data_IF_410235111884
#
_entry.id   IF_410235111884
#
_cell.length_a   1.000
_cell.length_b   1.000
_cell.length_c   1.000
_cell.angle_alpha   90.00
_cell.angle_beta   90.00
_cell.angle_gamma   90.00
#
_symmetry.space_group_name_H-M   'P 1'
#
loop_
_entity.id
_entity.type
_entity.pdbx_description
1 polymer ?
#
# COMPACT_ATOMS: atom_id res chain seq x y z
N UNK A 1 -15.84 2.47 -11.60
CA UNK A 1 -16.40 1.26 -11.70
C UNK A 1 -16.29 0.41 -12.87
N UNK A 2 -16.91 0.56 -14.18
CA UNK A 2 -16.54 -0.88 -14.96
C UNK A 2 -15.39 -0.69 -15.37
N UNK A 3 -14.37 0.39 -15.23
CA UNK A 3 -12.91 0.03 -16.11
C UNK A 3 -12.31 -0.65 -14.83
N UNK A 4 -12.64 -0.44 -13.54
CA UNK A 4 -11.45 -1.03 -12.59
C UNK A 4 -12.40 -2.55 -12.72
N UNK A 5 -13.58 -3.10 -12.20
CA UNK A 5 -13.86 -4.30 -12.25
C UNK A 5 -13.48 -5.14 -13.90
N UNK A 6 -13.15 -4.42 -14.80
CA UNK A 6 -12.53 -4.83 -15.94
C UNK A 6 -10.68 -5.40 -15.62
N UNK A 7 -10.45 -4.74 -14.61
CA UNK A 7 -9.11 -4.93 -14.72
C UNK A 7 -8.56 -6.49 -14.65
N UNK A 8 -9.24 -7.05 -13.33
CA UNK A 8 -9.00 -8.34 -13.17
C UNK A 8 -9.12 -9.45 -14.36
N UNK A 9 -10.34 -9.48 -14.97
CA UNK A 9 -10.35 -10.01 -16.44
C UNK A 9 -9.28 -9.96 -17.33
N UNK A 10 -8.41 -8.90 -17.32
CA UNK A 10 -7.77 -8.28 -18.34
C UNK A 10 -6.27 -8.67 -17.63
N UNK A 11 -5.68 -9.40 -16.33
CA UNK A 11 -4.60 -9.52 -15.72
C UNK A 11 -3.99 -8.08 -15.04
N UNK A 12 -4.41 -7.51 -15.27
CA UNK A 12 -4.06 -6.14 -14.75
C UNK A 12 -4.27 -5.60 -13.14
N UNK A 13 -3.51 -4.66 -12.45
CA UNK A 13 -3.76 -4.26 -11.12
C UNK A 13 -3.87 -3.41 -10.95
N UNK A 14 -3.68 -2.65 -12.25
CA UNK A 14 -3.98 -0.76 -12.72
C UNK A 14 -4.25 -0.19 -13.94
N UNK A 15 -4.53 1.15 -14.20
CA UNK A 15 -4.97 1.35 -15.48
C UNK A 15 -4.98 2.86 -15.33
N UNK A 16 -4.04 3.44 -16.52
CA UNK A 16 -3.80 4.75 -16.66
C UNK A 16 -4.03 5.30 -17.84
N UNK A 17 -4.82 5.92 -18.12
CA UNK A 17 -5.67 6.17 -19.27
C UNK A 17 -4.34 7.69 -19.74
N UNK A 18 -4.35 7.41 -21.36
CA UNK A 18 -3.95 8.63 -21.86
C UNK A 18 -4.71 9.72 -21.90
N UNK A 19 -3.85 10.45 -21.76
CA UNK A 19 -4.71 12.04 -21.69
C UNK A 19 -4.74 12.74 -20.18
N UNK A 20 -4.42 11.82 -19.26
CA UNK A 20 -4.74 11.79 -17.59
C UNK A 20 -3.62 13.03 -17.31
N UNK A 21 -3.87 13.63 -16.45
CA UNK A 21 -3.41 15.25 -15.43
C UNK A 21 -3.16 14.50 -13.88
N UNK A 22 -2.00 13.63 -14.28
CA UNK A 22 -1.56 12.89 -13.02
C UNK A 22 -1.51 13.99 -11.86
N UNK A 23 -0.45 15.19 -12.16
CA UNK A 23 0.03 16.18 -11.48
C UNK A 23 -0.66 16.96 -10.35
N UNK A 24 -0.57 17.41 -9.44
CA UNK A 24 -1.79 18.88 -8.42
C UNK A 24 -1.44 19.64 -8.77
N UNK A 25 -1.82 20.85 -8.47
CA UNK A 25 -1.93 22.23 -8.43
C UNK A 25 -1.11 22.92 -7.50
N UNK A 26 -0.47 22.02 -6.77
CA UNK A 26 0.18 21.96 -5.19
C UNK A 26 0.32 20.74 -4.10
N UNK A 27 1.05 21.11 -3.45
CA UNK A 27 1.30 19.75 -2.44
C UNK A 27 0.48 19.59 -1.32
N UNK A 28 -0.55 21.17 -0.95
CA UNK A 28 -1.17 20.88 -0.17
C UNK A 28 -2.87 21.40 -1.28
N UNK A 29 -3.33 20.85 -2.13
CA UNK A 29 -4.20 21.11 -2.71
C UNK A 29 -4.38 19.79 -3.71
N UNK A 30 -5.39 19.58 -3.42
CA UNK A 30 -5.92 18.11 -4.53
C UNK A 30 -6.72 18.26 -6.13
N UNK A 31 -6.59 19.60 -6.22
CA UNK A 31 -7.15 20.04 -7.98
C UNK A 31 -5.71 19.63 -8.74
N UNK A 32 -6.20 19.33 -9.92
CA UNK A 32 -5.18 19.20 -11.21
C UNK A 32 -4.00 20.49 -11.38
N UNK A 33 -3.17 20.08 -11.55
CA UNK A 33 -2.61 20.95 -12.07
C UNK A 33 -3.26 21.74 -13.53
N UNK A 34 -2.91 23.33 -13.82
CA UNK A 34 -3.60 23.61 -15.18
C UNK A 34 -2.17 24.54 -16.06
N UNK A 35 -1.96 24.87 -16.96
CA UNK A 35 -1.42 26.26 -17.69
C UNK A 35 -0.60 24.47 -18.58
N UNK A 36 0.29 25.39 -19.46
CA UNK A 36 0.68 25.14 -20.49
C UNK A 36 2.13 24.17 -20.23
N UNK A 37 2.53 23.84 -19.00
CA UNK A 37 3.90 22.96 -18.85
C UNK A 37 3.07 22.13 -18.07
N UNK A 38 1.50 21.75 -18.24
CA UNK A 38 0.97 20.60 -17.75
C UNK A 38 1.62 19.09 -18.70
N UNK A 39 2.28 18.15 -18.50
CA UNK A 39 2.52 16.68 -19.26
C UNK A 39 1.44 16.34 -19.31
N UNK A 40 0.51 15.70 -20.10
CA UNK A 40 -0.25 14.53 -20.00
C UNK A 40 -0.29 13.40 -19.73
N UNK A 41 -0.36 12.38 -19.17
CA UNK A 41 0.12 10.88 -19.18
C UNK A 41 -0.16 10.20 -20.72
N UNK A 42 1.19 9.91 -21.02
CA UNK A 42 1.39 8.83 -22.26
C UNK A 42 1.64 7.63 -22.20
N UNK A 43 0.81 6.39 -22.49
CA UNK A 43 1.13 5.31 -22.25
C UNK A 43 2.48 4.51 -23.24
N UNK A 44 3.55 4.04 -22.59
CA UNK A 44 4.88 3.31 -23.47
C UNK A 44 3.80 2.13 -24.31
N UNK A 45 4.23 2.17 -25.49
CA UNK A 45 3.48 1.18 -26.49
C UNK A 45 3.29 -0.44 -26.16
N UNK A 46 4.43 -0.64 -25.56
CA UNK A 46 4.35 -1.60 -24.86
C UNK A 46 3.58 -2.77 -23.85
N UNK A 47 2.94 -1.47 -23.15
CA UNK A 47 2.14 -1.41 -22.03
C UNK A 47 0.56 -0.86 -22.09
N UNK A 48 0.23 -0.50 -23.94
CA UNK A 48 -0.73 -0.08 -23.86
C UNK A 48 -1.83 -0.50 -24.19
N UNK A 49 -2.59 -0.74 -23.44
CA UNK A 49 -3.87 -1.41 -23.89
C UNK A 49 -5.21 -0.77 -23.87
N UNK A 50 -6.58 -1.07 -24.51
CA UNK A 50 -7.85 -0.62 -24.89
C UNK A 50 -8.93 -1.26 -23.90
N UNK A 51 -9.74 -0.31 -23.18
CA UNK A 51 -10.79 -0.97 -22.87
C UNK A 51 -12.09 -0.01 -23.85
N UNK A 52 -13.16 -1.01 -24.15
CA UNK A 52 -14.47 -0.35 -24.12
C UNK A 52 -15.06 -0.30 -23.17
N UNK A 53 -15.83 1.33 -22.64
CA UNK A 53 -16.58 1.54 -21.39
C UNK A 53 -18.32 2.09 -22.35
N UNK A 54 -19.25 1.75 -21.54
CA UNK A 54 -20.04 1.92 -21.93
C UNK A 54 -20.71 3.28 -22.37
N UNK A 55 -20.39 4.19 -21.53
CA UNK A 55 -20.32 5.46 -21.17
C UNK A 55 -19.68 6.53 -21.93
N UNK A 56 -18.77 6.00 -22.13
CA UNK A 56 -17.00 6.81 -22.58
C UNK A 56 -16.84 6.15 -24.01
N UNK A 57 -17.21 4.91 -24.57
CA UNK A 57 -16.37 4.12 -25.67
C UNK A 57 -15.06 3.78 -25.19
N UNK A 58 -14.16 3.75 -26.62
CA UNK A 58 -12.71 3.49 -26.07
C UNK A 58 -11.61 3.99 -25.67
N UNK A 59 -11.68 3.66 -24.49
CA UNK A 59 -10.18 4.45 -23.59
C UNK A 59 -9.06 3.38 -24.10
N UNK A 60 -7.75 4.14 -24.34
CA UNK A 60 -6.32 3.75 -24.43
C UNK A 60 -5.65 4.25 -23.50
N UNK A 61 -4.74 3.40 -22.68
CA UNK A 61 -3.97 3.77 -21.71
C UNK A 61 -2.55 2.67 -21.27
N UNK A 62 -1.95 3.23 -20.36
CA UNK A 62 -1.03 1.76 -19.88
C UNK A 62 -1.66 0.90 -18.59
N UNK A 63 -1.98 0.02 -19.30
CA UNK A 63 -2.00 -1.35 -18.14
C UNK A 63 -1.17 -1.86 -17.35
N UNK A 64 -1.00 -1.71 -16.07
CA UNK A 64 -0.09 -2.65 -15.34
C UNK A 64 -0.37 -3.73 -14.94
N UNK A 65 0.57 -4.82 -15.36
CA UNK A 65 0.22 -6.16 -14.98
C UNK A 65 0.47 -6.32 -13.82
N UNK A 66 -0.67 -8.01 -13.39
CA UNK A 66 0.14 -8.26 -11.98
C UNK A 66 1.48 -8.63 -12.30
N UNK A 67 1.96 -8.88 -10.74
CA UNK A 67 3.33 -9.01 -10.40
C UNK A 67 4.21 -7.98 -9.85
N UNK A 68 5.60 -7.33 -9.97
CA UNK A 68 5.92 -6.69 -9.76
C UNK A 68 6.48 -5.49 -10.46
N UNK A 69 6.04 -4.30 -10.27
CA UNK A 69 6.34 -3.19 -11.10
C UNK A 69 7.02 -2.41 -10.55
N UNK A 70 8.18 -2.03 -11.39
CA UNK A 70 8.66 -0.54 -10.66
C UNK A 70 8.68 0.57 -11.74
N UNK A 71 8.59 1.85 -10.87
CA UNK A 71 8.64 3.04 -11.38
C UNK A 71 9.81 3.56 -10.67
N UNK A 72 11.16 3.54 -12.25
CA UNK A 72 12.55 4.51 -11.62
C UNK A 72 12.25 5.52 -12.26
N UNK A 73 13.64 6.35 -12.63
CA UNK A 73 13.97 7.71 -13.39
C UNK A 73 14.53 8.60 -12.23
N UNK A 74 15.17 9.19 -12.32
CA UNK A 74 15.27 10.83 -11.83
C UNK A 74 15.06 11.13 -10.70
N UNK A 75 15.16 12.07 -10.07
CA UNK A 75 14.53 13.09 -9.20
C UNK A 75 13.71 13.90 -9.47
N UNK A 76 12.73 14.32 -9.02
CA UNK A 76 11.73 15.61 -9.71
C UNK A 76 11.04 15.30 -11.07
N UNK A 77 11.47 13.57 -11.81
CA UNK A 77 10.54 13.33 -13.30
C UNK A 77 9.10 12.80 -13.11
N UNK A 78 8.69 12.21 -11.97
CA UNK A 78 7.26 12.43 -11.89
C UNK A 78 7.11 10.99 -11.17
N UNK A 79 8.06 10.25 -10.94
CA UNK A 79 7.83 8.76 -9.87
C UNK A 79 6.68 8.89 -9.25
N UNK A 80 6.77 9.72 -8.45
CA UNK A 80 5.81 9.53 -6.92
C UNK A 80 4.56 10.36 -7.69
N UNK A 81 4.46 11.06 -8.20
CA UNK A 81 2.82 11.70 -8.80
C UNK A 81 2.44 10.37 -9.73
N UNK A 82 3.21 9.61 -10.44
CA UNK A 82 2.14 8.56 -10.81
C UNK A 82 1.60 7.56 -10.01
N UNK A 83 2.70 7.23 -9.00
CA UNK A 83 2.57 6.59 -8.03
C UNK A 83 1.44 6.72 -7.23
N UNK A 84 1.33 8.72 -6.48
CA UNK A 84 0.27 9.27 -6.02
C UNK A 84 -1.28 8.40 -6.55
N UNK A 85 -0.82 8.86 -7.92
CA UNK A 85 -2.48 9.01 -8.74
C UNK A 85 -3.10 7.45 -8.55
N UNK A 86 -1.67 6.19 -8.86
CA UNK A 86 -2.29 5.05 -8.50
C UNK A 86 -3.05 3.86 -6.97
N UNK A 87 -2.01 5.22 -6.31
CA UNK A 87 -2.59 5.23 -4.81
C UNK A 87 -4.54 5.84 -4.16
N UNK A 88 -4.61 6.70 -5.36
CA UNK A 88 -6.21 6.77 -5.04
C UNK A 88 -6.93 6.45 -6.04
N UNK A 89 -6.40 5.56 -7.13
CA UNK A 89 -7.18 4.84 -8.32
C UNK A 89 -8.29 4.13 -7.52
N UNK A 90 -7.76 3.55 -6.26
CA UNK A 90 -8.85 2.77 -5.54
C UNK A 90 -10.53 3.55 -5.62
N UNK A 91 -10.12 4.72 -5.38
CA UNK A 91 -11.30 5.82 -5.40
C UNK A 91 -12.13 6.05 -7.52
N UNK A 92 -13.30 6.32 -7.31
CA UNK A 92 -13.81 7.31 -8.50
C UNK A 92 -13.25 8.87 -8.20
N UNK A 93 -12.64 9.46 -9.05
CA UNK A 93 -12.79 10.84 -9.43
C UNK A 93 -13.92 11.46 -9.76
N UNK A 94 -14.39 12.66 -9.98
CA UNK A 94 -15.25 13.80 -10.24
C UNK A 94 -14.53 13.85 -11.88
N UNK A 95 -15.70 14.37 -12.62
CA UNK A 95 -15.35 14.85 -14.11
C UNK A 95 -14.45 16.04 -13.51
N UNK A 96 -13.52 16.43 -14.65
CA UNK A 96 -12.36 17.18 -14.43
C UNK A 96 -11.42 17.54 -13.64
N UNK A 97 -11.46 16.34 -13.08
CA UNK A 97 -10.18 16.02 -11.57
C UNK A 97 -8.53 15.60 -12.61
N UNK A 98 -8.61 15.05 -13.69
CA UNK A 98 -7.68 14.45 -14.62
C UNK A 98 -7.92 13.06 -14.22
N UNK A 99 -7.83 12.89 -13.54
CA UNK A 99 -7.43 10.86 -12.87
C UNK A 99 -8.79 10.35 -12.88
N UNK A 100 -9.81 10.61 -13.58
CA UNK A 100 -11.04 9.84 -13.27
C UNK A 100 -10.98 8.59 -14.26
N UNK A 101 -10.34 8.00 -15.16
CA UNK A 101 -9.52 7.11 -16.08
C UNK A 101 -8.49 6.51 -15.28
N UNK A 102 -8.00 6.96 -14.12
CA UNK A 102 -6.59 6.45 -13.79
C UNK A 102 -7.46 5.40 -12.25
N UNK A 103 -7.51 4.29 -12.84
CA UNK A 103 -8.01 2.99 -11.79
C UNK A 103 -6.86 2.03 -11.21
N UNK A 104 -7.18 1.71 -9.98
CA UNK A 104 -6.50 0.34 -9.40
C UNK A 104 -6.83 -0.51 -8.69
N UNK A 105 -6.40 -1.73 -8.55
CA UNK A 105 -7.32 -2.52 -7.52
C UNK A 105 -8.03 -1.95 -6.83
N UNK A 106 -8.68 -2.15 -6.10
CA UNK A 106 -9.52 -1.95 -5.06
C UNK A 106 -9.04 -2.14 -3.30
N UNK A 107 -8.69 -3.43 -3.21
CA UNK A 107 -7.34 -3.74 -2.49
C UNK A 107 -6.09 -3.47 -2.33
N UNK A 108 -6.12 -2.54 -3.24
CA UNK A 108 -4.48 -2.31 -2.67
C UNK A 108 -4.16 -0.99 -1.67
N UNK A 109 -3.61 -1.43 -1.46
CA UNK A 109 -2.78 -0.71 -0.43
C UNK A 109 -1.59 0.10 -0.20
N UNK A 110 -1.55 0.89 0.61
CA UNK A 110 -0.30 2.32 0.43
C UNK A 110 0.73 1.49 1.76
N UNK A 111 2.12 1.45 1.46
CA UNK A 111 2.72 0.53 2.19
C UNK A 111 4.41 1.85 2.58
N UNK A 112 4.22 2.00 3.99
CA UNK A 112 5.16 3.17 4.05
C UNK A 112 5.68 2.55 5.86
N UNK A 113 6.81 3.38 5.89
CA UNK A 113 7.19 3.36 7.52
C UNK A 113 6.75 4.23 8.58
N UNK A 114 5.95 3.91 9.79
CA UNK A 114 5.52 4.47 10.86
C UNK A 114 6.04 4.28 11.90
N UNK A 115 7.23 5.07 12.26
CA UNK A 115 8.23 5.38 13.24
C UNK A 115 7.18 5.61 14.61
N UNK A 116 7.33 5.19 15.47
CA UNK A 116 6.58 5.09 16.80
C UNK A 116 5.18 4.69 16.89
N UNK A 117 4.55 3.60 16.00
CA UNK A 117 3.47 3.42 15.85
C UNK A 117 3.67 2.22 17.06
N UNK A 118 2.26 2.13 17.65
CA UNK A 118 1.94 0.69 18.14
C UNK A 118 1.77 -0.57 17.37
N UNK A 119 2.24 -1.69 17.79
CA UNK A 119 1.88 -2.95 17.36
C UNK A 119 1.19 -3.74 17.98
N UNK A 120 0.33 -4.53 18.00
CA UNK A 120 -0.10 -5.85 18.89
C UNK A 120 -0.88 -6.85 18.27
N UNK A 121 0.56 -8.18 18.47
CA UNK A 121 0.11 -9.94 18.19
C UNK A 121 0.66 -9.66 16.98
N UNK A 122 1.29 -9.05 16.03
CA UNK A 122 1.47 -9.15 14.99
C UNK A 122 2.94 -10.34 14.74
N UNK A 123 2.70 -11.24 13.69
CA UNK A 123 3.47 -12.15 13.22
C UNK A 123 4.49 -11.35 12.43
N UNK A 124 5.59 -11.15 12.44
CA UNK A 124 6.28 -10.20 11.53
C UNK A 124 7.91 -11.03 11.23
N UNK A 125 7.75 -12.59 11.64
CA UNK A 125 8.65 -13.64 11.73
C UNK A 125 8.85 -13.74 10.01
N UNK A 126 7.83 -13.25 8.87
CA UNK A 126 8.83 -13.55 7.67
C UNK A 126 10.03 -12.60 7.64
N UNK A 127 9.96 -11.17 8.09
CA UNK A 127 10.69 -9.84 8.18
C UNK A 127 12.29 -9.54 8.95
N UNK A 128 11.52 -10.08 10.32
CA UNK A 128 12.03 -9.77 11.47
C UNK A 128 12.17 -11.54 12.49
N UNK A 129 13.67 -11.26 12.15
CA UNK A 129 14.11 -12.76 13.20
C UNK A 129 14.81 -12.08 14.58
N UNK A 130 15.67 -13.18 15.42
CA UNK A 130 16.50 -13.09 16.18
C UNK A 130 16.54 -11.63 17.04
N UNK A 131 15.40 -11.32 17.22
CA UNK A 131 15.49 -9.90 17.89
C UNK A 131 16.17 -9.59 19.22
N UNK A 132 16.75 -8.56 19.58
CA UNK A 132 17.74 -8.60 20.66
C UNK A 132 16.59 -9.13 21.81
N UNK A 133 17.84 -9.79 23.23
CA UNK A 133 17.24 -10.26 24.18
C UNK A 133 15.66 -11.12 24.16
N UNK A 134 16.01 -11.96 22.66
CA UNK A 134 15.28 -12.96 22.65
C UNK A 134 13.63 -13.02 22.36
N UNK A 135 13.42 -11.32 21.88
CA UNK A 135 11.60 -11.34 21.99
C UNK A 135 10.98 -12.09 20.65
N UNK A 136 10.30 -12.54 21.20
CA UNK A 136 9.76 -13.45 20.08
C UNK A 136 9.18 -12.05 18.86
N UNK A 137 9.17 -13.28 17.63
CA UNK A 137 8.83 -11.87 16.50
C UNK A 137 7.33 -12.69 15.69
N UNK A 138 6.88 -13.90 16.21
CA UNK A 138 5.76 -14.43 15.78
C UNK A 138 4.54 -13.58 16.72
N UNK A 139 4.67 -13.37 17.20
CA UNK A 139 3.53 -12.40 18.00
C UNK A 139 4.14 -11.23 18.82
N UNK A 140 4.34 -10.40 17.94
CA UNK A 140 5.46 -9.08 18.19
C UNK A 140 4.49 -7.62 19.03
N UNK A 141 4.72 -7.43 19.65
CA UNK A 141 3.95 -6.13 20.64
C UNK A 141 4.78 -4.98 20.67
N UNK A 142 4.58 -3.80 20.34
CA UNK A 142 5.75 -2.93 20.89
C UNK A 142 4.29 -1.59 21.29
N UNK A 143 4.78 -0.91 21.95
CA UNK A 143 4.27 1.07 21.83
C UNK A 143 4.82 1.71 21.04
N UNK A 144 6.26 1.35 20.74
CA UNK A 144 7.02 2.68 20.19
C UNK A 144 8.07 1.81 18.97
N UNK A 145 6.97 1.72 17.95
CA UNK A 145 7.74 0.38 16.59
C UNK A 145 8.68 0.90 16.00
N UNK A 146 10.01 0.99 15.68
CA UNK A 146 11.26 1.50 14.83
C UNK A 146 10.53 1.27 13.27
N UNK A 147 11.13 2.25 12.41
CA UNK A 147 10.40 2.58 11.18
C UNK A 147 10.94 0.77 10.04
N UNK A 148 11.08 0.00 9.89
CA UNK A 148 11.50 -1.18 9.90
C UNK A 148 10.44 -2.52 10.41
N UNK A 149 10.09 -2.12 11.56
CA UNK A 149 9.20 -3.37 12.36
C UNK A 149 7.86 -2.61 11.91
N UNK A 150 7.57 -1.11 11.97
CA UNK A 150 6.65 -0.57 11.58
C UNK A 150 5.75 -0.93 10.13
N UNK A 151 6.95 -1.40 9.20
CA UNK A 151 6.64 -1.63 7.57
C UNK A 151 6.68 -3.09 7.62
N UNK A 152 7.21 -3.61 8.51
CA UNK A 152 7.53 -5.19 8.21
C UNK A 152 5.70 -5.18 8.88
N UNK A 153 5.14 -4.56 9.81
CA UNK A 153 3.52 -4.73 10.58
C UNK A 153 2.82 -4.46 9.77
N UNK A 154 2.72 -3.32 9.00
CA UNK A 154 2.38 -2.92 7.82
C UNK A 154 1.67 -3.85 6.46
N UNK A 155 2.58 -4.74 6.24
CA UNK A 155 2.59 -5.40 5.18
C UNK A 155 1.91 -6.55 5.55
N UNK A 156 2.33 -7.12 6.74
CA UNK A 156 1.29 -8.28 7.56
C UNK A 156 0.13 -8.10 8.08
N UNK A 157 -0.23 -7.05 8.54
CA UNK A 157 -1.85 -6.23 8.18
C UNK A 157 -2.24 -6.06 7.44
N UNK A 158 -2.23 -5.52 6.27
CA UNK A 158 -2.56 -5.89 4.87
C UNK A 158 -3.10 -6.85 4.53
N UNK A 159 -2.01 -7.51 4.56
CA UNK A 159 -2.07 -8.90 4.03
C UNK A 159 -3.04 -10.08 5.10
N UNK A 160 -3.01 -9.84 5.85
CA UNK A 160 -4.09 -10.34 7.02
C UNK A 160 -5.49 -9.92 7.05
N UNK A 161 -5.62 -9.13 6.02
CA UNK A 161 -7.24 -8.17 5.92
C UNK A 161 -7.29 -8.48 4.59
N UNK A 162 -6.53 -9.24 3.54
CA UNK A 162 -6.85 -9.30 2.32
C UNK A 162 -6.33 -8.45 0.91
N UNK A 163 -4.92 -7.72 1.13
CA UNK A 163 -4.89 -7.03 0.31
C UNK A 163 -3.99 -7.79 -0.78
N UNK A 164 -4.49 -6.98 -1.89
CA UNK A 164 -3.89 -7.88 -3.36
C UNK A 164 -3.07 -7.00 -4.18
N UNK A 165 -2.40 -5.75 -3.79
CA UNK A 165 -1.55 -4.94 -4.52
C UNK A 165 -0.51 -4.14 -3.69
N UNK A 166 0.59 -4.13 -3.24
CA UNK A 166 1.17 -3.07 -2.56
C UNK A 166 1.46 -1.94 -3.30
N UNK A 167 1.84 -0.73 -2.64
CA UNK A 167 2.43 0.15 -3.17
C UNK A 167 3.49 1.16 -2.10
N UNK A 168 4.45 1.05 -2.56
CA UNK A 168 5.15 1.70 -1.78
C UNK A 168 6.52 2.48 -2.63
N UNK A 169 6.83 3.99 -2.03
CA UNK A 169 7.64 4.63 -2.15
C UNK A 169 9.07 4.25 -1.83
N UNK A 170 9.96 4.13 -1.94
CA UNK A 170 11.26 4.43 -1.31
C UNK A 170 11.57 5.51 -0.61
N UNK A 171 11.37 6.77 -0.79
CA UNK A 171 11.59 8.30 -0.07
C UNK A 171 10.61 7.90 1.25
N UNK A 172 9.65 6.90 1.20
CA UNK A 172 9.25 7.05 2.79
C UNK A 172 8.97 6.06 3.15
N UNK A 173 9.79 4.77 3.00
CA UNK A 173 9.93 3.35 3.45
C UNK A 173 11.24 3.40 4.12
N UNK A 174 11.16 2.70 4.98
CA UNK A 174 12.41 2.10 6.22
C UNK A 174 13.96 1.63 4.68
N UNK A 175 14.78 2.15 5.15
CA UNK A 175 15.95 1.68 3.14
C UNK A 175 16.97 0.50 4.32
N UNK A 176 16.44 0.57 4.99
CA UNK A 176 17.25 -1.14 6.20
C UNK A 176 16.06 -2.51 5.79
N UNK A 177 14.78 -1.83 5.83
CA UNK A 177 13.79 -3.00 5.34
C UNK A 177 13.47 -3.22 3.59
N UNK A 178 13.87 -1.85 2.69
CA UNK A 178 14.27 -2.55 1.48
C UNK A 178 14.76 -2.84 1.26
N UNK A 179 15.84 -2.81 1.32
CA UNK A 179 17.33 -3.30 0.41
C UNK A 179 18.80 -3.92 1.55
N UNK A 180 19.09 -4.58 1.67
CA UNK A 180 20.57 -4.71 2.03
C UNK A 180 21.80 -4.53 1.29
N UNK A 181 22.78 -3.45 1.64
CA UNK A 181 24.10 -3.35 0.91
C UNK A 181 24.68 -4.60 1.41
N UNK A 182 25.88 -4.79 0.09
CA UNK A 182 26.60 -6.09 0.33
C UNK A 182 27.56 -6.23 1.19
N UNK A 183 28.48 -4.73 1.26
CA UNK A 183 29.43 -4.12 1.99
C UNK A 183 28.99 -4.64 3.36
N UNK A 184 28.18 -3.97 3.86
CA UNK A 184 27.23 -4.12 4.86
C UNK A 184 26.93 -5.98 5.61
N UNK A 185 26.73 -6.72 4.83
CA UNK A 185 26.80 -8.11 4.76
C UNK A 185 27.90 -8.90 4.88
N UNK A 186 28.97 -8.17 4.12
CA UNK A 186 30.47 -8.85 4.59
C UNK A 186 30.42 -8.54 5.98
N UNK A 187 30.55 -7.07 6.54
CA UNK A 187 30.89 -7.01 7.76
C UNK A 187 30.12 -7.47 8.67
N UNK A 188 28.62 -6.89 8.61
CA UNK A 188 27.79 -7.77 10.12
C UNK A 188 27.09 -9.20 9.16
N UNK A 189 27.99 -10.50 10.12
CA UNK A 189 26.81 -11.16 9.77
C UNK A 189 25.63 -11.46 9.29
N UNK A 190 24.97 -12.05 8.66
CA UNK A 190 23.41 -12.50 8.39
C UNK A 190 22.83 -13.18 9.02
N UNK A 191 23.53 -14.07 10.64
CA UNK A 191 22.87 -14.23 11.49
C UNK A 191 22.90 -13.23 12.86
N UNK A 192 23.43 -11.85 12.58
CA UNK A 192 23.98 -11.63 13.40
C UNK A 192 22.44 -9.88 13.12
N UNK A 193 22.14 -10.02 11.94
CA UNK A 193 21.13 -8.90 11.37
C UNK A 193 20.01 -9.88 11.51
N UNK A 194 18.98 -8.65 12.32
CA UNK A 194 17.68 -9.41 12.14
C UNK A 194 16.71 -9.61 11.05
N UNK A 195 16.82 -8.31 10.07
CA UNK A 195 15.87 -7.98 9.32
C UNK A 195 16.36 -8.56 7.99
N UNK A 196 15.33 -9.00 7.69
CA UNK A 196 15.39 -9.79 6.09
C UNK A 196 14.70 -8.58 5.43
N UNK A 197 15.43 -8.47 4.67
CA UNK A 197 15.16 -6.95 3.70
C UNK A 197 13.31 -7.52 2.46
N UNK A 198 12.84 -6.67 1.94
CA UNK A 198 11.59 -6.87 1.37
C UNK A 198 11.86 -7.23 -0.04
N UNK A 199 12.73 -6.65 -0.45
CA UNK A 199 13.67 -7.79 -2.05
C UNK A 199 13.65 -9.24 -2.01
N UNK A 200 14.05 -9.51 -1.02
CA UNK A 200 14.13 -11.01 -0.55
C UNK A 200 12.71 -11.66 -0.66
N UNK A 201 11.82 -10.92 -0.19
CA UNK A 201 10.32 -11.37 0.14
C UNK A 201 9.46 -11.32 -1.14
N UNK A 202 9.50 -10.38 -1.97
CA UNK A 202 8.41 -9.65 -3.00
C UNK A 202 8.30 -10.57 -3.75
N UNK A 203 9.04 -11.38 -4.16
CA UNK A 203 8.86 -12.54 -5.36
C UNK A 203 7.87 -13.27 -4.95
N UNK A 204 8.49 -13.75 -3.55
CA UNK A 204 7.76 -15.38 -3.01
C UNK A 204 6.53 -14.88 -2.53
N UNK A 205 5.93 -13.54 -2.07
CA UNK A 205 5.14 -12.89 -1.80
C UNK A 205 3.63 -13.27 -2.86
N UNK A 206 4.49 -12.29 -4.29
CA UNK A 206 3.87 -12.64 -5.56
C UNK A 206 3.28 -14.06 -5.76
N UNK A 207 4.50 -15.16 -5.71
CA UNK A 207 4.16 -16.09 -6.03
C UNK A 207 3.43 -17.23 -5.22
N UNK A 208 3.31 -17.21 -4.05
CA UNK A 208 2.46 -17.66 -2.99
C UNK A 208 1.53 -17.34 -2.35
N UNK A 209 1.11 -16.11 -2.64
CA UNK A 209 0.06 -15.41 -2.32
C UNK A 209 -0.78 -14.35 -3.09
N UNK A 210 -0.26 -14.88 -4.73
CA UNK A 210 -0.52 -13.77 -5.54
C UNK A 210 -0.90 -12.32 -5.40
N UNK A 211 -0.07 -11.74 -4.72
CA UNK A 211 -0.08 -10.37 -3.77
C UNK A 211 0.66 -9.17 -4.77
N UNK A 212 0.35 -8.55 -5.44
CA UNK A 212 1.47 -7.99 -6.70
C UNK A 212 1.96 -6.44 -5.96
N UNK A 213 3.35 -5.92 -6.77
CA UNK A 213 3.79 -4.79 -5.62
C UNK A 213 3.87 -3.78 -6.77
N UNK A 214 3.68 -2.34 -6.42
CA UNK A 214 4.18 -0.98 -7.71
C UNK A 214 4.89 -0.41 -6.61
N UNK A 215 6.25 -0.63 -7.14
CA UNK A 215 7.64 0.42 -6.21
C UNK A 215 8.18 1.82 -7.13
N UNK A 216 7.76 2.70 -6.18
CA UNK A 216 8.96 3.71 -6.41
C UNK A 216 10.35 3.35 -6.33
N UNK A 217 11.43 3.56 -7.10
CA UNK A 217 12.62 3.25 -7.36
C UNK A 217 13.81 4.23 -7.38
N UNK A 218 14.36 4.68 -7.06
CA UNK A 218 15.13 6.10 -7.09
C UNK A 218 16.88 5.79 -6.97
N UNK A 219 16.98 5.16 -6.24
CA UNK A 219 18.92 5.01 -5.38
C UNK A 219 18.94 3.52 -5.60
N UNK A 220 18.32 2.48 -5.68
CA UNK A 220 18.46 1.24 -5.68
C UNK A 220 18.40 0.14 -7.22
N UNK A 221 18.91 -0.50 -7.84
CA UNK A 221 18.48 -0.95 -8.72
C UNK A 221 18.89 -2.35 -8.70
N UNK A 222 18.98 -2.99 -7.24
CA UNK A 222 18.53 -4.57 -6.89
C UNK A 222 17.12 -5.01 -7.20
N UNK A 223 16.14 -4.43 -7.17
CA UNK A 223 15.26 -4.98 -7.46
C UNK A 223 14.94 -5.36 -8.98
N UNK A 224 15.77 -4.95 -9.95
CA UNK A 224 15.75 -5.48 -11.23
C UNK A 224 15.57 -7.11 -11.44
N UNK A 225 16.55 -7.32 -10.55
CA UNK A 225 16.32 -8.67 -9.90
C UNK A 225 15.46 -9.43 -10.08
N UNK A 226 14.50 -9.05 -9.46
CA UNK A 226 13.20 -9.86 -8.44
C UNK A 226 11.69 -8.74 -9.73
N UNK A 227 11.74 -7.83 -10.18
CA UNK A 227 10.85 -7.28 -11.09
C UNK A 227 10.03 -7.69 -12.31
N UNK A 228 9.04 -8.04 -12.48
CA UNK A 228 8.70 -8.44 -13.92
C UNK A 228 8.29 -7.06 -14.92
N UNK A 229 8.30 -6.03 -14.33
CA UNK A 229 8.15 -5.02 -15.41
C UNK A 229 9.17 -3.95 -14.37
N UNK A 230 9.59 -2.88 -15.76
CA UNK A 230 10.66 -1.43 -15.19
C UNK A 230 9.66 -0.19 -16.16
N UNK A 231 9.35 0.45 -15.46
CA UNK A 231 8.71 1.67 -16.00
C UNK A 231 9.28 2.26 -15.39
N UNK A 232 10.21 3.43 -16.58
CA UNK A 232 10.82 4.97 -16.09
C UNK A 232 10.09 6.31 -16.37
N UNK A 233 10.40 7.03 -15.73
CA UNK A 233 9.82 8.01 -15.51
C UNK A 233 11.20 8.82 -16.43
N UNK A 234 10.65 9.99 -17.36
CA UNK A 234 11.96 10.84 -16.96
C UNK A 234 10.87 12.18 -18.52
N UNK A 235 11.04 13.27 -17.86
CA UNK A 235 10.31 14.14 -17.86
C UNK A 235 9.44 14.24 -18.16
N UNK A 236 8.80 13.38 -17.16
CA UNK A 236 7.19 13.08 -17.26
C UNK A 236 6.50 12.38 -17.90
N UNK A 237 7.61 11.64 -19.04
CA UNK A 237 6.84 10.85 -19.90
C UNK A 237 7.61 9.54 -19.48
N UNK A 238 6.55 8.09 -19.46
CA UNK A 238 6.58 6.89 -19.35
C UNK A 238 7.34 5.71 -20.31
N UNK A 239 8.37 5.46 -20.08
CA UNK A 239 8.91 4.77 -21.00
C UNK A 239 9.20 3.25 -20.54
N UNK A 240 9.00 2.12 -21.06
CA UNK A 240 9.13 0.49 -20.48
C UNK A 240 10.36 0.49 -21.12
N UNK A 241 10.84 -0.20 -19.95
CA UNK A 241 12.60 -0.22 -20.15
C UNK A 241 13.30 -1.42 -19.47
N UNK A 242 12.16 -2.53 -19.25
CA UNK A 242 12.55 -3.65 -18.69
C UNK A 242 13.45 -5.07 -19.26
N UNK A 243 13.50 -4.38 -20.48
CA UNK A 243 14.49 -5.47 -20.82
C UNK A 243 16.04 -4.58 -20.52
N UNK A 244 16.06 -3.60 -20.50
CA UNK A 244 17.31 -2.96 -20.27
C UNK A 244 18.08 -2.96 -18.76
N UNK A 245 16.35 -3.16 -17.62
CA UNK A 245 16.65 -3.44 -16.38
C UNK A 245 17.19 -4.65 -16.06
N UNK A 246 16.27 -5.61 -16.82
CA UNK A 246 16.80 -7.47 -17.11
C UNK A 246 18.25 -7.55 -17.41
N UNK A 247 18.58 -6.53 -18.19
CA UNK A 247 20.29 -7.21 -18.90
C UNK A 247 21.01 -6.66 -17.69
N UNK A 248 20.61 -5.64 -16.60
CA UNK A 248 21.57 -5.58 -16.00
C UNK A 248 21.14 -6.08 -14.70
N UNK A 249 19.93 -6.99 -14.01
CA UNK A 249 19.99 -8.35 -13.45
C UNK A 249 21.05 -8.90 -12.73
N UNK A 250 21.07 -9.20 -11.76
CA UNK A 250 21.74 -10.73 -11.17
C UNK A 250 20.78 -11.62 -10.41
N UNK A 251 21.31 -12.69 -10.65
CA UNK A 251 20.80 -14.02 -10.00
C UNK A 251 21.16 -13.91 -8.16
N UNK A 252 19.52 -14.06 -7.94
CA UNK A 252 19.48 -13.48 -6.27
C UNK A 252 18.57 -14.62 -5.96
N UNK A 253 19.64 -15.54 -4.66
CA UNK A 253 18.84 -16.33 -4.18
C UNK A 253 18.25 -16.38 -3.35
N UNK A 254 16.61 -16.67 -3.62
CA UNK A 254 15.41 -16.49 -2.87
C UNK A 254 14.80 -17.43 -1.89
N UNK A 255 14.64 -16.74 -0.70
CA UNK A 255 13.88 -17.90 0.07
C UNK A 255 13.10 -18.83 -0.60
N UNK A 256 12.61 -20.00 0.33
CA UNK A 256 11.56 -20.54 -0.29
C UNK A 256 10.00 -20.63 0.50
N UNK A 257 10.14 -19.52 0.94
CA UNK A 257 9.01 -19.77 1.69
C UNK A 257 8.76 -17.77 2.23
N UNK A 258 7.66 -17.43 1.97
CA UNK A 258 7.12 -16.23 2.48
C UNK A 258 7.23 -16.06 4.29
N UNK A 259 6.41 -17.26 4.72
CA UNK A 259 6.51 -17.33 6.03
C UNK A 259 5.21 -17.69 6.36
N UNK A 260 4.47 -17.45 7.60
CA UNK A 260 3.16 -17.76 7.67
C UNK A 260 2.90 -15.99 8.52
N UNK A 261 1.64 -16.11 7.29
CA UNK A 261 0.63 -14.41 7.63
C UNK A 261 0.06 -14.47 9.17
N UNK A 262 -0.40 -13.55 10.17
CA UNK A 262 -1.26 -13.33 11.22
C UNK A 262 -2.89 -13.59 10.67
N UNK A 263 -3.46 -14.35 11.68
CA UNK A 263 -4.80 -14.52 11.65
C UNK A 263 -5.02 -14.23 13.50
N UNK A 264 -5.45 -12.70 13.86
CA UNK A 264 -6.00 -12.64 14.65
C UNK A 264 -7.46 -12.24 15.25
N UNK A 265 -7.58 -12.71 16.35
CA UNK A 265 -8.81 -12.60 17.04
C UNK A 265 -8.85 -11.15 17.79
N UNK A 266 -9.72 -10.00 17.82
CA UNK A 266 -9.98 -9.12 18.51
C UNK A 266 -10.53 -9.28 19.78
N UNK A 267 -9.71 -8.67 20.63
CA UNK A 267 -10.91 -8.66 22.17
C UNK A 267 -11.53 -7.43 21.64
N UNK A 268 -12.78 -8.32 22.38
CA UNK A 268 -14.13 -6.95 22.51
C UNK A 268 -13.28 -5.08 24.06
N UNK A 269 -12.76 -6.09 24.88
CA UNK A 269 -12.76 -5.54 25.78
C UNK A 269 -11.54 -4.58 25.47
N UNK A 270 -10.41 -4.50 24.52
CA UNK A 270 -9.41 -3.68 24.01
C UNK A 270 -10.07 -2.90 23.30
N UNK A 271 -11.01 -2.44 22.59
CA UNK A 271 -11.95 -1.13 22.74
C UNK A 271 -12.39 -0.34 23.07
N UNK A 272 -12.30 0.78 23.91
CA UNK A 272 -12.53 1.90 24.59
C UNK A 272 -12.26 3.37 23.88
N UNK A 273 -13.48 3.92 23.57
CA UNK A 273 -14.19 5.23 23.95
C UNK A 273 -14.51 5.97 24.97
N UNK A 274 -14.14 5.26 25.95
CA UNK A 274 -14.80 5.89 27.23
C UNK A 274 -14.09 6.87 27.91
N UNK A 275 -14.52 8.43 28.42
CA UNK A 275 -13.93 9.72 29.26
C UNK A 275 -14.22 8.80 30.39
N UNK A 276 -13.31 9.80 31.19
CA UNK A 276 -13.86 9.93 32.84
C UNK A 276 -15.44 10.49 32.88
N UNK A 277 -15.60 9.24 33.83
CA UNK A 277 -16.95 9.16 34.23
C UNK A 277 -17.75 8.66 33.09
N UNK A 278 -17.42 7.41 32.06
CA UNK A 278 -18.06 6.47 32.01
C UNK A 278 -18.65 6.52 30.39
N UNK A 279 -19.04 7.52 30.37
CA UNK A 279 -19.54 7.41 28.74
C UNK A 279 -18.72 7.86 27.62
N UNK A 280 -18.89 7.60 26.40
CA UNK A 280 -18.66 7.11 25.10
C UNK A 280 -18.29 8.33 24.01
N UNK A 281 -16.68 8.70 23.18
CA UNK A 281 -17.11 9.94 23.08
C UNK A 281 -15.88 9.76 21.66
N UNK A 282 -16.25 9.74 20.77
CA UNK A 282 -15.44 9.62 19.22
C UNK A 282 -15.87 10.98 18.49
N UNK A 283 -14.56 11.83 18.34
CA UNK A 283 -14.58 13.10 17.59
C UNK A 283 -13.05 12.72 17.03
N UNK A 284 -13.50 13.63 15.73
CA UNK A 284 -12.49 13.51 14.57
C UNK A 284 -12.52 15.53 14.04
N UNK A 285 -11.30 15.56 15.02
CA UNK A 285 -10.53 17.03 14.91
C UNK A 285 -10.18 17.33 13.21
N UNK A 286 -9.57 16.85 12.47
CA UNK A 286 -8.73 16.68 11.61
C UNK A 286 -8.93 14.98 11.14
N UNK A 287 -8.72 14.90 9.30
CA UNK A 287 -9.16 14.19 8.47
C UNK A 287 -8.14 12.96 9.17
N UNK A 288 -6.97 13.20 9.95
CA UNK A 288 -5.60 11.79 10.19
C UNK A 288 -5.69 12.01 11.25
N UNK A 289 -7.19 11.95 12.41
CA UNK A 289 -6.71 11.96 13.34
C UNK A 289 -8.38 11.34 14.22
N UNK A 290 -8.29 10.23 14.81
CA UNK A 290 -9.65 10.05 15.83
C UNK A 290 -8.93 10.29 17.42
N UNK A 291 -10.03 11.00 18.03
CA UNK A 291 -9.92 10.85 19.20
C UNK A 291 -11.22 9.99 19.87
N UNK A 292 -10.73 9.05 20.32
CA UNK A 292 -12.05 7.84 20.59
C UNK A 292 -11.64 7.72 21.83
N UNK A 293 -12.15 8.36 23.37
CA UNK A 293 -12.18 8.41 24.35
C UNK A 293 -11.03 9.38 24.68
N UNK A 294 -10.53 8.81 26.11
CA UNK A 294 -8.89 9.40 26.28
C UNK A 294 -7.86 9.24 25.31
N UNK A 295 -8.43 8.29 24.25
CA UNK A 295 -7.00 7.98 23.25
C UNK A 295 -7.11 8.55 22.21
N UNK A 296 -5.76 8.71 21.30
CA UNK A 296 -5.81 9.17 20.00
C UNK A 296 -5.41 8.44 19.26
N UNK A 297 -6.20 8.32 18.12
CA UNK A 297 -5.60 7.43 16.81
C UNK A 297 -5.34 8.10 16.24
N UNK A 298 -3.82 8.08 15.90
CA UNK A 298 -3.09 8.64 14.34
C UNK A 298 -3.51 7.79 13.47
N UNK A 299 -3.56 8.38 11.71
CA UNK A 299 -3.78 7.91 10.63
C UNK A 299 -3.06 8.54 9.68
N UNK A 300 -2.30 9.41 9.96
CA UNK A 300 -1.48 10.41 9.31
C UNK A 300 -0.53 9.33 7.91
N UNK A 301 -0.25 8.38 8.53
CA UNK A 301 0.52 7.19 7.64
C UNK A 301 -0.82 6.75 6.72
N UNK A 302 -1.53 6.71 6.66
CA UNK A 302 -2.65 6.59 5.96
C UNK A 302 -2.88 7.17 4.86
N UNK A 303 -2.12 8.02 3.59
CA UNK A 303 -2.80 8.48 2.55
C UNK A 303 -3.89 8.33 1.70
N UNK A 304 -4.37 6.93 1.85
CA UNK A 304 -5.49 6.64 1.32
C UNK A 304 -6.66 6.68 1.84
N UNK A 305 -6.42 7.65 3.42
CA UNK A 305 -7.89 8.42 3.87
C UNK A 305 -7.81 9.43 3.24
N UNK A 306 -8.80 9.91 2.40
CA UNK A 306 -9.05 11.66 2.03
C UNK A 306 -9.95 12.03 2.26
N UNK A 307 -11.35 12.03 3.24
CA UNK A 307 -12.07 12.47 3.53
C UNK A 307 -12.28 12.26 5.18
N UNK A 308 -12.93 13.34 5.66
CA UNK A 308 -13.07 13.45 7.41
C UNK A 308 -14.21 12.50 7.52
N UNK A 309 -15.17 12.02 6.80
CA UNK A 309 -16.57 11.36 6.69
C UNK A 309 -15.53 10.09 6.37
N UNK A 310 -15.13 9.47 5.97
CA UNK A 310 -14.21 8.12 6.37
C UNK A 310 -13.47 7.83 7.58
N UNK A 311 -12.86 8.94 8.10
CA UNK A 311 -11.98 8.87 9.75
C UNK A 311 -13.41 8.71 10.67
N UNK A 312 -14.82 9.49 10.34
CA UNK A 312 -15.35 9.10 11.22
C UNK A 312 -16.50 8.13 11.24
N UNK A 313 -16.55 7.22 9.90
CA UNK A 313 -17.29 6.02 9.77
C UNK A 313 -16.07 4.69 10.34
N UNK A 314 -15.09 5.32 10.57
CA UNK A 314 -13.81 4.47 11.24
C UNK A 314 -13.76 4.26 12.60
N UNK A 315 -14.01 5.50 13.02
CA UNK A 315 -14.95 5.64 14.47
C UNK A 315 -15.44 4.75 15.08
N UNK A 316 -16.75 5.04 14.28
CA UNK A 316 -18.33 4.58 14.72
C UNK A 316 -18.42 3.10 14.29
N UNK A 317 -17.60 2.47 13.20
CA UNK A 317 -17.41 1.05 12.86
C UNK A 317 -16.25 0.46 13.92
N UNK A 318 -15.36 0.76 14.77
CA UNK A 318 -14.58 0.15 15.82
C UNK A 318 -15.88 -0.12 16.76
N UNK A 319 -16.62 0.83 17.52
CA UNK A 319 -17.52 0.75 17.79
C UNK A 319 -18.62 -0.25 18.17
N UNK A 320 -19.13 -0.39 16.38
CA UNK A 320 -20.06 -1.15 16.13
C UNK A 320 -19.57 -2.85 16.19
N UNK A 321 -17.89 -2.95 15.42
CA UNK A 321 -17.64 -4.10 15.55
C UNK A 321 -17.46 -4.73 17.06
N UNK A 322 -17.00 -4.02 18.03
CA UNK A 322 -16.63 -4.10 19.38
C UNK A 322 -18.43 -4.65 19.69
N UNK A 323 -19.28 -4.32 19.54
CA UNK A 323 -20.46 -4.47 20.24
C UNK A 323 -21.05 -5.58 19.37
N UNK A 324 -21.11 -5.54 18.48
CA UNK A 324 -21.95 -7.23 17.86
C UNK A 324 -20.69 -7.73 16.89
N UNK A 325 -19.87 -7.60 16.61
CA UNK A 325 -19.00 -8.43 15.84
C UNK A 325 -17.84 -9.13 16.70
N UNK A 326 -16.80 -8.38 17.28
CA UNK A 326 -16.22 -9.12 18.34
C UNK A 326 -16.57 -10.06 19.08
N UNK A 327 -16.57 -11.22 19.25
CA UNK A 327 -17.26 -12.55 19.90
C UNK A 327 -15.56 -13.39 20.13
N UNK A 328 -14.84 -13.08 20.56
CA UNK A 328 -13.53 -13.73 20.35
C UNK A 328 -13.23 -15.15 19.58
N UNK A 329 -14.02 -15.29 18.29
CA UNK A 329 -13.89 -16.26 18.03
C UNK A 329 -13.33 -15.60 16.22
N UNK A 330 -14.29 -14.86 15.82
CA UNK A 330 -13.81 -14.40 14.44
C UNK A 330 -12.66 -13.39 14.18
N UNK A 331 -11.81 -13.68 13.11
CA UNK A 331 -10.88 -12.69 12.71
C UNK A 331 -11.15 -11.28 12.59
N UNK A 332 -9.94 -10.83 12.92
CA UNK A 332 -10.21 -9.32 11.89
C UNK A 332 -10.81 -9.29 10.64
N UNK A 333 -10.04 -9.99 9.88
CA UNK A 333 -10.92 -10.37 8.08
C UNK A 333 -12.35 -10.74 8.52
N UNK A 334 -13.02 -11.46 8.63
CA UNK A 334 -13.95 -12.32 9.22
C UNK A 334 -14.86 -11.16 9.84
N UNK A 335 -14.37 -10.19 10.71
CA UNK A 335 -15.40 -8.97 11.28
C UNK A 335 -15.23 -7.61 10.41
N UNK A 336 -14.50 -7.46 9.40
CA UNK A 336 -14.47 -6.36 8.35
C UNK A 336 -15.35 -6.69 6.73
N UNK A 337 -14.80 -8.33 6.77
CA UNK A 337 -15.75 -8.56 5.99
C UNK A 337 -17.33 -8.54 6.30
N UNK A 338 -17.83 -8.95 7.62
CA UNK A 338 -18.74 -8.88 8.08
C UNK A 338 -19.38 -7.34 7.62
N UNK A 339 -18.92 -6.42 8.37
CA UNK A 339 -19.40 -5.31 8.27
C UNK A 339 -19.46 -4.59 7.00
N UNK A 340 -18.31 -5.30 5.95
CA UNK A 340 -19.05 -4.50 4.44
C UNK A 340 -20.15 -5.07 4.05
N UNK A 341 -20.01 -6.55 4.20
CA UNK A 341 -21.62 -7.15 3.44
C UNK A 341 -22.72 -5.85 4.06
N UNK A 342 -22.36 -5.67 5.50
CA UNK A 342 -23.70 -5.18 6.21
C UNK A 342 -23.64 -3.34 5.74
N UNK A 343 -22.93 -2.52 5.57
CA UNK A 343 -23.01 -1.29 5.10
C UNK A 343 -23.58 -1.39 3.76
N UNK A 344 -23.13 -2.58 2.50
CA UNK A 344 -23.36 -2.28 1.28
C UNK A 344 -24.57 -2.95 1.48
N UNK A 345 -25.79 -3.60 2.36
CA UNK A 345 -27.14 -3.92 2.82
C UNK A 345 -27.71 -2.83 3.15
N UNK A 346 -27.29 -1.98 4.10
CA UNK A 346 -27.90 -0.71 5.44
C UNK A 346 -27.91 0.18 4.56
N UNK A 347 -26.24 0.79 4.31
CA UNK A 347 -26.01 1.97 3.94
C UNK A 347 -24.93 2.34 5.55
N UNK A 348 -24.20 3.38 5.08
CA UNK A 348 -23.58 3.69 6.19
C UNK A 348 -24.11 4.71 7.10
#
# INVERSE_FOLDING_TARGET
>A
ETLRGKLEEAGLIAFVADGSILPRAAGNSDLPMTGKEVIKFKSPASLSTSFQLPHRGKVTGMGIPRGISLIVGGGFHGKSTLLQALQQGIYNHIPGDGRELVVTNPRAVTIRAEDGRSIQNVNISPFIQNLPFGRPTNDFCTTDASGSTSQAANIIESLEVGAQVLLIDEDTAATNFMIRDERMTKLVASSKEPITPFIQKVKVLYEQHGVSSILVIGGCGDYFDVADHVIMQENFDSYDVTKEAKALAQPRDLPSSFGETSRRIPLSDSISASLNGGWEKITVPVRSTIRFGEEEIDLQALPQIVEKGQTRAIGHALIHMRETLMDSRRSIQEILQSLEEKMSREGL
#
